data_IF_850444857584
#
_entry.id   IF_850444857584
#
_cell.length_a   1.000
_cell.length_b   1.000
_cell.length_c   1.000
_cell.angle_alpha   90.00
_cell.angle_beta   90.00
_cell.angle_gamma   90.00
#
_symmetry.space_group_name_H-M   'P 1'
#
loop_
_entity.id
_entity.type
_entity.pdbx_description
1 polymer ?
#
# COMPACT_ATOMS: atom_id res chain seq x y z
N UNK A 1 -7.21 1.57 -13.84
CA UNK A 1 -6.38 1.59 -15.06
C UNK A 1 -6.09 -0.05 -15.48
N UNK A 2 -5.45 -0.57 -14.86
CA UNK A 2 -4.83 -2.30 -15.16
C UNK A 2 -6.36 -2.79 -15.49
N UNK A 3 -7.54 -2.79 -14.91
CA UNK A 3 -8.64 -3.58 -15.04
C UNK A 3 -9.36 -2.88 -16.13
N UNK A 4 -9.48 -1.42 -16.11
CA UNK A 4 -9.69 -0.80 -17.26
C UNK A 4 -8.60 -1.12 -18.79
N UNK A 5 -7.51 -1.54 -18.64
CA UNK A 5 -6.73 -1.40 -19.96
C UNK A 5 -7.02 -2.92 -20.57
N UNK A 6 -7.24 -4.19 -19.48
CA UNK A 6 -6.89 -5.39 -19.61
C UNK A 6 -8.99 -5.44 -20.59
N UNK A 7 -9.86 -4.55 -19.98
CA UNK A 7 -11.16 -5.07 -20.46
C UNK A 7 -10.88 -3.90 -21.52
N UNK A 8 -10.67 -2.91 -21.85
CA UNK A 8 -10.17 -2.30 -23.23
C UNK A 8 -9.87 -3.46 -24.66
N UNK A 9 -8.49 -4.20 -23.68
CA UNK A 9 -7.97 -5.29 -24.55
C UNK A 9 -8.94 -6.67 -25.23
N UNK A 10 -9.85 -6.64 -24.01
CA UNK A 10 -10.91 -8.15 -24.18
C UNK A 10 -11.69 -7.36 -25.43
N UNK A 11 -12.49 -6.18 -25.34
CA UNK A 11 -13.70 -5.58 -26.06
C UNK A 11 -13.23 -5.00 -27.42
N UNK A 12 -11.56 -4.96 -27.57
CA UNK A 12 -11.31 -4.36 -28.79
C UNK A 12 -9.63 -4.36 -29.12
N UNK A 13 -9.85 -5.87 -29.50
CA UNK A 13 -8.26 -6.20 -29.56
C UNK A 13 -7.17 -5.35 -30.69
N UNK A 14 -8.01 -4.98 -31.61
CA UNK A 14 -7.70 -3.98 -33.09
C UNK A 14 -7.07 -2.60 -32.68
N UNK A 15 -8.11 -1.76 -31.04
CA UNK A 15 -7.55 -0.79 -30.79
C UNK A 15 -6.03 -0.79 -29.89
N UNK A 16 -6.22 -2.19 -29.01
CA UNK A 16 -5.21 -2.41 -28.18
C UNK A 16 -4.21 -2.30 -29.01
N UNK A 17 -4.06 -3.70 -30.24
CA UNK A 17 -2.65 -3.80 -30.72
C UNK A 17 -1.91 -1.98 -31.55
N UNK A 18 -3.08 -1.50 -31.82
CA UNK A 18 -2.45 0.17 -32.29
C UNK A 18 -1.67 0.67 -31.09
N UNK A 19 -2.39 0.59 -30.02
CA UNK A 19 -2.12 1.36 -28.94
C UNK A 19 -0.52 0.67 -28.37
N UNK A 20 -0.30 -1.11 -27.99
CA UNK A 20 0.79 -1.57 -28.34
C UNK A 20 1.80 -0.98 -29.45
N UNK A 21 1.25 -0.90 -30.39
CA UNK A 21 2.25 -1.07 -31.51
C UNK A 21 3.38 0.83 -31.00
N UNK A 22 2.65 1.67 -30.83
CA UNK A 22 3.56 2.38 -30.00
C UNK A 22 4.74 2.49 -29.46
N UNK A 23 6.09 2.86 -29.46
CA UNK A 23 7.19 2.25 -29.25
C UNK A 23 7.21 3.03 -27.17
N UNK A 24 6.47 4.37 -27.36
CA UNK A 24 6.04 5.12 -26.06
C UNK A 24 5.21 3.98 -25.40
N UNK A 25 4.31 3.38 -25.90
CA UNK A 25 3.33 2.66 -24.99
C UNK A 25 4.46 1.33 -24.20
N UNK A 26 4.69 0.32 -25.50
CA UNK A 26 5.44 -0.56 -24.40
C UNK A 26 6.66 -0.02 -24.07
N UNK A 27 7.39 0.91 -23.88
CA UNK A 27 7.87 1.72 -22.49
C UNK A 27 6.94 1.85 -21.06
N UNK A 28 6.54 2.96 -21.35
CA UNK A 28 5.99 3.57 -20.43
C UNK A 28 4.74 2.75 -19.60
N UNK A 29 3.77 2.24 -20.58
CA UNK A 29 3.19 0.97 -20.42
C UNK A 29 3.57 0.04 -18.88
N UNK A 30 4.13 -0.55 -19.59
CA UNK A 30 5.04 -1.92 -18.75
C UNK A 30 5.58 -1.34 -17.40
N UNK A 31 6.26 0.11 -17.54
CA UNK A 31 6.52 1.28 -16.44
C UNK A 31 5.80 1.20 -14.92
N UNK A 32 4.83 1.99 -15.75
CA UNK A 32 3.22 1.87 -14.90
C UNK A 32 2.67 0.24 -14.57
N UNK A 33 2.18 0.02 -15.39
CA UNK A 33 2.06 -1.40 -14.61
C UNK A 33 2.86 -2.10 -13.54
N UNK A 34 4.43 -1.48 -13.70
CA UNK A 34 5.17 -1.97 -12.68
C UNK A 34 4.70 -1.11 -11.41
N UNK A 35 5.04 -0.05 -11.51
CA UNK A 35 5.44 1.05 -10.47
C UNK A 35 3.98 1.47 -9.30
N UNK A 36 2.56 1.15 -10.62
CA UNK A 36 1.31 1.45 -9.60
C UNK A 36 1.23 0.57 -8.45
N UNK A 37 1.41 -0.30 -8.53
CA UNK A 37 1.22 -1.82 -7.59
C UNK A 37 2.32 -1.09 -6.63
N UNK A 38 3.50 -1.41 -7.00
CA UNK A 38 4.32 -1.25 -6.02
C UNK A 38 3.92 -0.19 -4.94
N UNK A 39 3.83 1.17 -5.31
CA UNK A 39 3.54 2.01 -4.62
C UNK A 39 2.34 2.36 -4.39
N UNK A 40 0.91 1.63 -4.35
CA UNK A 40 -0.08 1.53 -3.71
C UNK A 40 0.56 0.64 -2.06
N UNK A 41 1.17 -1.12 -2.51
CA UNK A 41 1.62 -1.54 -1.77
C UNK A 41 2.34 -0.63 -0.44
N UNK A 42 3.44 0.00 -0.92
CA UNK A 42 4.09 1.18 -0.10
C UNK A 42 3.54 2.15 1.20
N UNK A 43 2.68 2.49 0.27
CA UNK A 43 1.58 3.36 0.82
C UNK A 43 0.67 2.95 2.02
N UNK A 44 0.09 1.62 1.71
CA UNK A 44 -0.51 0.78 2.83
C UNK A 44 0.24 0.97 3.52
N UNK A 45 1.64 0.07 3.67
CA UNK A 45 2.57 -0.27 4.78
C UNK A 45 2.73 1.19 5.34
N UNK A 46 3.06 2.25 4.63
CA UNK A 46 3.19 3.43 5.52
C UNK A 46 2.32 3.91 6.38
N UNK A 47 0.91 3.92 5.85
CA UNK A 47 -0.30 4.26 6.80
C UNK A 47 -0.47 3.32 7.67
N UNK A 48 -0.02 2.30 7.61
CA UNK A 48 0.04 1.14 8.63
C UNK A 48 0.76 1.65 9.96
N UNK A 49 1.71 2.36 9.64
CA UNK A 49 3.10 2.43 10.06
C UNK A 49 2.90 3.94 11.48
N UNK A 50 2.27 4.74 10.29
CA UNK A 50 1.50 5.86 10.62
C UNK A 50 0.48 6.16 11.67
N UNK A 51 -0.29 4.99 11.59
CA UNK A 51 -1.39 4.54 12.69
C UNK A 51 -0.81 3.95 13.69
N UNK A 52 0.11 3.33 13.35
CA UNK A 52 0.74 2.39 14.80
C UNK A 52 1.19 3.95 15.64
N UNK A 53 2.45 4.69 15.17
CA UNK A 53 2.82 5.70 15.72
C UNK A 53 1.94 6.39 16.34
N UNK A 54 0.50 6.75 16.03
CA UNK A 54 -0.57 7.24 16.65
C UNK A 54 -1.40 6.61 18.04
N UNK A 55 -0.74 5.67 17.62
CA UNK A 55 -1.56 4.91 18.64
C UNK A 55 -0.63 4.14 19.99
N UNK A 56 0.68 4.74 19.84
CA UNK A 56 2.07 4.69 20.57
C UNK A 56 1.18 5.48 22.42
N UNK A 57 1.47 4.51 23.12
CA UNK A 57 1.91 5.47 24.38
C UNK A 57 2.93 6.16 24.17
N UNK A 58 4.23 5.68 23.84
CA UNK A 58 5.49 7.39 23.54
C UNK A 58 5.28 8.10 23.02
N UNK A 59 5.47 9.10 23.59
CA UNK A 59 5.71 10.79 22.75
C UNK A 59 6.27 10.52 22.10
N UNK A 60 7.55 10.33 21.72
CA UNK A 60 8.76 10.47 20.85
C UNK A 60 7.97 9.38 19.95
N UNK A 61 7.44 8.40 20.01
CA UNK A 61 7.03 7.42 18.48
C UNK A 61 5.86 8.20 17.93
N UNK A 62 5.17 9.10 18.80
CA UNK A 62 3.83 9.88 18.29
C UNK A 62 4.56 10.88 17.57
N UNK A 63 5.11 11.72 18.14
CA UNK A 63 5.98 12.70 17.60
C UNK A 63 6.72 12.12 15.65
N UNK A 64 6.38 11.51 15.49
CA UNK A 64 6.72 10.65 13.88
C UNK A 64 5.40 10.48 12.90
N UNK A 65 4.42 10.79 13.67
CA UNK A 65 2.95 10.81 12.84
C UNK A 65 3.01 12.28 12.83
N UNK A 66 3.80 13.31 12.59
CA UNK A 66 3.55 14.75 12.05
C UNK A 66 3.31 14.38 10.50
N UNK A 67 2.57 15.49 9.98
CA UNK A 67 1.85 15.62 8.79
C UNK A 67 3.16 16.14 7.75
N UNK A 68 3.55 16.73 8.36
CA UNK A 68 5.05 17.33 7.70
C UNK A 68 6.19 16.21 7.38
N UNK A 69 6.62 14.83 8.60
CA UNK A 69 7.16 14.21 8.20
C UNK A 69 6.84 13.09 7.18
N UNK A 70 5.83 13.22 7.46
CA UNK A 70 5.01 11.77 6.37
C UNK A 70 5.05 12.39 5.09
N UNK A 71 4.90 13.35 4.97
CA UNK A 71 5.04 14.15 3.71
C UNK A 71 5.88 13.88 3.01
N UNK A 72 7.13 13.79 3.51
CA UNK A 72 8.67 13.92 3.33
C UNK A 72 8.70 12.65 3.15
N UNK A 73 8.44 11.64 3.94
CA UNK A 73 8.25 9.89 3.72
C UNK A 73 7.48 9.72 2.34
N UNK A 74 6.26 10.03 2.10
CA UNK A 74 5.34 9.73 0.96
C UNK A 74 6.16 10.34 -0.17
N UNK A 75 7.15 11.37 -0.64
CA UNK A 75 7.31 11.97 -1.89
C UNK A 75 8.88 11.30 -1.26
N UNK A 76 9.71 11.35 -0.88
CA UNK A 76 11.18 9.81 -0.82
C UNK A 76 10.92 8.74 -1.20
N UNK A 77 9.66 7.98 -0.74
CA UNK A 77 9.22 6.71 -1.73
C UNK A 77 8.94 6.46 -2.81
N UNK A 78 8.55 7.94 -3.25
CA UNK A 78 7.76 7.75 -4.73
C UNK A 78 8.94 7.89 -4.91
N UNK A 79 10.15 8.77 -5.00
CA UNK A 79 11.16 9.08 -5.84
C UNK A 79 12.29 7.86 -5.85
N UNK A 80 12.35 7.08 -4.74
CA UNK A 80 13.07 5.50 -4.75
C UNK A 80 12.28 4.83 -5.96
N UNK A 81 10.71 4.45 -5.78
CA UNK A 81 10.57 3.55 -6.50
C UNK A 81 10.53 3.99 -8.22
N UNK A 82 10.36 5.49 -8.22
CA UNK A 82 10.45 5.96 -9.78
C UNK A 82 11.87 5.43 -10.21
N UNK A 83 12.70 5.95 -9.64
CA UNK A 83 14.54 5.45 -9.74
C UNK A 83 14.59 4.04 -9.82
N UNK A 84 14.00 3.53 -9.16
CA UNK A 84 14.07 1.99 -8.99
C UNK A 84 13.30 1.40 -10.61
N UNK A 85 12.01 1.85 -10.51
CA UNK A 85 11.58 0.99 -12.19
C UNK A 85 12.09 1.79 -13.12
N UNK A 86 13.21 2.52 -13.40
CA UNK A 86 14.33 3.41 -14.69
C UNK A 86 13.97 2.28 -15.77
N UNK A 87 14.66 0.54 -14.83
CA UNK A 87 15.42 -0.50 -15.67
C UNK A 87 14.59 -0.82 -16.46
N UNK A 88 13.27 -0.59 -16.48
CA UNK A 88 12.08 -0.83 -17.85
C UNK A 88 11.66 -0.35 -18.73
N UNK A 89 11.51 1.19 -18.48
CA UNK A 89 12.04 1.10 -20.08
C UNK A 89 13.18 1.37 -20.77
N UNK A 90 14.23 1.20 -20.50
CA UNK A 90 15.83 1.02 -20.48
C UNK A 90 15.80 -0.71 -21.67
N UNK A 91 15.27 -1.49 -20.71
CA UNK A 91 15.15 -3.33 -20.73
C UNK A 91 13.97 -3.38 -22.13
N UNK A 92 13.09 -2.33 -21.82
CA UNK A 92 11.91 -3.10 -23.27
C UNK A 92 11.77 -1.99 -24.74
N UNK A 93 12.02 -2.64 -25.65
CA UNK A 93 11.94 -2.57 -26.71
C UNK A 93 11.02 -3.08 -27.87
N UNK A 94 10.64 -2.49 -28.94
CA UNK A 94 9.76 -3.41 -29.60
C UNK A 94 10.61 -3.73 -30.92
N UNK A 95 10.52 -5.36 -30.88
CA UNK A 95 10.88 -6.51 -31.22
C UNK A 95 9.90 -6.89 -32.58
N UNK A 96 10.82 -7.28 -33.46
CA UNK A 96 9.98 -7.45 -35.08
C UNK A 96 10.36 -9.48 -34.55
N UNK A 97 9.31 -9.98 -34.16
CA UNK A 97 9.69 -11.36 -34.66
C UNK A 97 9.56 -11.68 -36.40
N UNK A 98 11.01 -12.54 -36.30
CA UNK A 98 11.39 -12.55 -37.84
C UNK A 98 10.24 -14.08 -38.81
N UNK A 99 10.17 -14.53 -37.58
CA UNK A 99 8.87 -15.87 -37.97
C UNK A 99 7.68 -15.50 -38.06
N UNK A 100 7.17 -14.51 -37.49
CA UNK A 100 5.60 -14.36 -37.32
C UNK A 100 5.27 -12.93 -38.16
N UNK A 101 6.46 -11.88 -38.24
CA UNK A 101 6.04 -10.45 -38.74
C UNK A 101 5.64 -9.55 -37.80
N UNK A 102 5.14 -10.57 -36.58
CA UNK A 102 3.85 -9.45 -35.69
C UNK A 102 5.55 -9.04 -34.76
N UNK A 103 5.12 -7.32 -34.18
CA UNK A 103 5.75 -6.93 -33.67
C UNK A 103 5.15 -6.74 -31.81
N UNK A 104 5.96 -7.03 -31.63
CA UNK A 104 5.69 -7.54 -29.53
C UNK A 104 6.82 -6.61 -29.06
N UNK A 105 6.13 -6.20 -28.17
CA UNK A 105 6.84 -5.32 -26.99
C UNK A 105 7.51 -6.42 -25.97
N UNK A 106 9.17 -6.66 -26.45
CA UNK A 106 9.84 -7.36 -25.46
C UNK A 106 11.38 -7.02 -25.17
N UNK A 107 11.32 -7.77 -24.15
CA UNK A 107 12.67 -7.23 -23.20
C UNK A 107 13.85 -7.52 -24.38
N UNK A 108 14.63 -6.51 -25.03
CA UNK A 108 16.05 -6.43 -26.05
C UNK A 108 17.20 -6.70 -24.94
N UNK A 109 17.46 -5.94 -24.07
CA UNK A 109 19.04 -5.98 -23.05
C UNK A 109 18.44 -7.55 -22.52
N UNK A 110 20.19 -8.16 -22.85
CA UNK A 110 20.60 -9.60 -22.16
C UNK A 110 19.65 -10.79 -22.65
N UNK A 111 19.42 -11.37 -21.87
CA UNK A 111 18.40 -12.58 -22.00
C UNK A 111 17.31 -12.52 -21.62
N UNK A 112 15.86 -12.21 -22.62
CA UNK A 112 14.90 -11.60 -22.04
C UNK A 112 14.05 -12.50 -21.38
N UNK A 113 14.23 -13.84 -21.07
CA UNK A 113 14.35 -14.70 -19.98
C UNK A 113 15.07 -14.67 -18.56
N UNK A 114 16.04 -14.22 -18.74
CA UNK A 114 16.90 -13.66 -17.43
C UNK A 114 15.93 -12.93 -16.70
N UNK A 115 15.63 -11.75 -17.22
CA UNK A 115 15.51 -10.26 -16.91
C UNK A 115 13.94 -10.51 -16.69
N UNK A 116 13.10 -11.08 -17.33
CA UNK A 116 11.50 -11.52 -16.60
C UNK A 116 11.59 -12.17 -15.46
N UNK A 117 11.99 -13.05 -15.43
CA UNK A 117 12.40 -14.11 -14.12
C UNK A 117 12.76 -13.01 -12.88
N UNK A 118 14.05 -12.08 -13.19
CA UNK A 118 14.08 -11.28 -12.27
C UNK A 118 13.64 -10.43 -11.54
N UNK A 119 12.97 -9.68 -12.54
CA UNK A 119 12.17 -8.52 -12.22
C UNK A 119 10.45 -9.29 -11.32
N UNK A 120 10.26 -10.44 -11.70
CA UNK A 120 8.86 -11.22 -11.47
C UNK A 120 8.83 -11.50 -10.45
N UNK A 121 10.36 -12.16 -9.78
CA UNK A 121 10.99 -12.81 -8.70
C UNK A 121 10.73 -11.32 -7.38
N UNK A 122 11.28 -10.77 -7.83
CA UNK A 122 11.21 -9.23 -7.34
C UNK A 122 9.54 -8.42 -6.51
N UNK A 123 9.22 -8.40 -8.01
CA UNK A 123 7.72 -8.08 -7.59
C UNK A 123 6.69 -8.71 -7.11
N UNK A 124 6.78 -10.60 -6.96
CA UNK A 124 6.55 -11.43 -6.68
C UNK A 124 6.63 -11.46 -5.10
N UNK A 125 8.24 -11.21 -4.55
CA UNK A 125 8.59 -11.07 -3.45
C UNK A 125 8.20 -10.11 -2.26
N UNK A 126 7.90 -8.84 -3.15
CA UNK A 126 7.57 -7.60 -2.50
C UNK A 126 5.83 -7.71 -1.98
N UNK A 127 5.31 -8.07 -3.20
CA UNK A 127 3.53 -7.96 -2.71
C UNK A 127 3.43 -9.26 -2.02
N UNK A 128 3.40 -10.08 -2.51
CA UNK A 128 3.04 -11.77 -2.02
C UNK A 128 3.89 -12.41 -0.45
N UNK A 129 5.14 -11.08 0.10
CA UNK A 129 6.15 -11.50 0.91
C UNK A 129 6.16 -10.01 1.91
N UNK A 130 6.60 -9.38 1.54
CA UNK A 130 7.06 -8.41 2.06
C UNK A 130 6.03 -7.48 2.83
N UNK A 131 5.38 -7.15 1.64
CA UNK A 131 4.07 -6.08 2.29
C UNK A 131 3.02 -6.92 3.32
N UNK A 132 2.94 -8.24 3.16
CA UNK A 132 1.45 -8.59 4.03
C UNK A 132 2.59 -9.20 5.40
N UNK A 133 3.69 -9.13 5.47
CA UNK A 133 4.81 -9.69 6.45
C UNK A 133 4.80 -8.08 7.31
N UNK A 134 4.46 -6.77 6.88
CA UNK A 134 4.93 -5.70 7.52
C UNK A 134 3.55 -5.38 7.83
N UNK A 135 1.97 -5.34 7.59
CA UNK A 135 1.07 -4.97 7.55
C UNK A 135 0.53 -6.34 8.55
N UNK A 136 1.28 -7.63 8.65
CA UNK A 136 0.88 -8.25 9.89
C UNK A 136 1.33 -7.85 10.94
N UNK A 137 3.01 -7.34 11.16
CA UNK A 137 3.62 -6.93 12.31
C UNK A 137 2.47 -5.44 12.68
N UNK A 138 2.67 -4.65 11.93
CA UNK A 138 2.21 -3.34 12.42
C UNK A 138 0.86 -3.20 12.31
N UNK A 139 0.06 -4.15 12.12
CA UNK A 139 -1.51 -4.43 12.28
C UNK A 139 -1.44 -5.09 14.12
N UNK A 140 -0.82 -6.51 14.56
CA UNK A 140 -0.71 -6.82 15.61
C UNK A 140 -0.31 -5.82 16.44
N UNK A 141 0.77 -4.76 15.95
CA UNK A 141 1.16 -4.00 17.26
C UNK A 141 0.02 -2.19 17.32
N UNK A 142 -0.69 -2.38 16.39
CA UNK A 142 -1.64 -1.40 16.91
C UNK A 142 -3.13 -2.29 17.34
N UNK A 143 -3.26 -3.40 17.60
CA UNK A 143 -4.30 -4.37 18.03
C UNK A 143 -3.38 -4.44 19.43
N UNK A 144 -2.94 -4.51 19.97
CA UNK A 144 -1.76 -4.67 21.08
C UNK A 144 -2.30 -3.03 21.82
N UNK A 145 -1.87 -2.27 21.24
CA UNK A 145 -2.02 -1.14 22.09
C UNK A 145 -3.59 -0.46 22.14
N UNK A 146 -4.65 -0.93 20.88
CA UNK A 146 -5.89 -0.47 21.10
C UNK A 146 -6.00 -1.30 22.09
N UNK A 147 -6.04 -2.47 22.68
CA UNK A 147 -6.39 -3.06 23.55
C UNK A 147 -6.10 -2.67 24.90
N UNK A 148 -4.62 -2.00 25.22
CA UNK A 148 -4.26 -1.84 26.39
C UNK A 148 -4.67 -0.23 26.34
N UNK A 149 -4.80 0.29 25.93
CA UNK A 149 -6.03 1.82 25.94
C UNK A 149 -7.21 1.58 25.86
N UNK A 150 -8.03 0.67 25.54
CA UNK A 150 -9.45 -0.25 26.07
C UNK A 150 -9.18 -0.30 27.30
N UNK A 151 -8.34 -1.35 28.02
CA UNK A 151 -8.40 -1.55 29.28
C UNK A 151 -7.89 -0.63 30.49
N UNK A 152 -7.44 0.95 30.01
CA UNK A 152 -7.30 1.98 31.06
C UNK A 152 -8.77 2.96 30.94
N UNK A 153 -9.47 3.06 30.01
CA UNK A 153 -10.38 3.61 29.87
C UNK A 153 -11.84 3.22 31.46
N UNK A 154 -11.76 1.83 30.78
CA UNK A 154 -12.93 1.03 31.51
C UNK A 154 -12.95 1.87 33.04
N UNK A 155 -13.53 2.74 33.41
CA UNK A 155 -13.12 3.30 35.16
C UNK A 155 -13.38 1.72 36.14
N UNK A 156 -13.13 2.03 37.10
CA UNK A 156 -13.04 1.02 38.35
C UNK A 156 -15.02 1.23 38.21
N UNK A 157 -15.97 0.77 37.16
CA UNK A 157 -17.33 0.84 38.20
C UNK A 157 -17.67 0.04 39.79
N UNK A 158 -16.77 0.45 40.92
CA UNK A 158 -17.11 -0.74 41.90
C UNK A 158 -16.01 0.34 42.55
N UNK A 159 -16.44 1.77 42.99
CA UNK A 159 -16.19 2.20 44.16
C UNK A 159 -17.48 3.80 44.28
N UNK A 160 -17.61 3.24 45.23
CA UNK A 160 -19.24 4.20 45.73
C UNK A 160 -18.78 5.03 46.33
N UNK A 161 -19.18 6.56 46.16
CA UNK A 161 -18.63 7.38 46.92
C UNK A 161 -17.59 8.59 46.45
N UNK A 162 -18.07 9.96 45.96
CA UNK A 162 -18.24 11.08 45.92
C UNK A 162 -19.14 11.97 44.78
N UNK A 163 -20.29 12.55 44.93
CA UNK A 163 -20.56 13.20 44.07
C UNK A 163 -20.57 14.69 43.89
N UNK A 164 -18.65 15.07 43.95
CA UNK A 164 -18.34 16.69 43.29
C UNK A 164 -17.58 16.72 42.38
N UNK A 165 -17.39 16.10 41.17
CA UNK A 165 -16.91 16.56 39.75
C UNK A 165 -17.79 16.53 38.54
N UNK A 166 -18.90 16.36 38.86
CA UNK A 166 -19.52 16.18 37.69
C UNK A 166 -19.59 16.99 36.25
N UNK A 167 -19.07 18.26 36.46
CA UNK A 167 -19.17 19.23 35.34
C UNK A 167 -18.03 19.37 34.23
N UNK A 168 -16.92 18.37 34.39
CA UNK A 168 -15.76 18.99 33.15
C UNK A 168 -15.58 17.32 32.93
N UNK A 169 -15.47 16.49 33.55
CA UNK A 169 -15.40 15.02 32.86
C UNK A 169 -16.60 14.66 31.63
N UNK A 170 -17.64 14.88 31.60
CA UNK A 170 -18.71 14.56 30.80
C UNK A 170 -18.76 15.27 29.31
N UNK A 171 -17.81 16.13 28.65
CA UNK A 171 -17.25 16.49 27.22
C UNK A 171 -16.34 15.49 27.12
N UNK A 172 -15.20 15.16 27.87
CA UNK A 172 -14.32 14.17 27.13
C UNK A 172 -14.18 13.14 26.77
N UNK A 173 -15.77 12.06 27.72
CA UNK A 173 -15.95 10.93 27.22
C UNK A 173 -16.51 10.41 25.56
N UNK A 174 -17.22 11.73 25.57
CA UNK A 174 -17.56 11.67 24.11
C UNK A 174 -16.79 11.69 22.72
N UNK A 175 -15.93 12.27 22.92
CA UNK A 175 -14.65 12.57 22.08
C UNK A 175 -13.58 11.22 22.28
N UNK A 176 -13.51 10.71 23.44
CA UNK A 176 -12.42 9.89 23.38
C UNK A 176 -13.35 8.09 22.75
N UNK A 177 -14.78 8.27 23.06
CA UNK A 177 -15.33 7.13 22.45
C UNK A 177 -15.50 7.41 20.30
N UNK A 178 -15.86 8.28 19.97
CA UNK A 178 -16.20 8.52 18.71
C UNK A 178 -14.55 8.29 18.75
N UNK A 179 -13.59 8.53 18.63
CA UNK A 179 -11.63 8.46 18.55
C UNK A 179 -11.98 7.08 18.26
N UNK A 180 -12.14 6.33 19.57
CA UNK A 180 -12.01 4.46 19.59
C UNK A 180 -13.05 4.22 18.56
N UNK A 181 -14.05 4.46 18.33
CA UNK A 181 -15.30 4.19 17.23
C UNK A 181 -14.49 4.37 15.70
N UNK A 182 -14.16 5.52 15.04
CA UNK A 182 -13.03 5.71 14.02
C UNK A 182 -11.78 5.05 14.21
N UNK A 183 -10.91 4.97 14.97
CA UNK A 183 -10.05 3.68 15.29
C UNK A 183 -10.56 2.42 14.62
N UNK A 184 -11.43 1.95 15.58
CA UNK A 184 -12.08 0.15 14.77
C UNK A 184 -12.12 0.03 13.79
N UNK A 185 -13.26 1.30 13.04
CA UNK A 185 -13.42 1.14 11.60
C UNK A 185 -12.12 1.12 11.15
N UNK A 186 -11.25 2.21 11.08
CA UNK A 186 -9.80 2.07 10.50
C UNK A 186 -9.37 0.99 10.35
N UNK A 187 -9.39 0.04 11.53
CA UNK A 187 -8.22 -1.12 11.81
C UNK A 187 -9.21 -2.22 10.83
N UNK A 188 -10.74 -2.50 10.69
CA UNK A 188 -11.49 -2.96 10.43
C UNK A 188 -11.07 -2.88 8.47
N UNK A 189 -11.15 -1.67 8.26
CA UNK A 189 -10.67 -1.35 6.86
C UNK A 189 -9.47 -1.97 6.77
N UNK A 190 -8.28 -1.69 7.48
CA UNK A 190 -7.08 -2.30 7.31
C UNK A 190 -7.12 -3.85 7.17
N UNK A 191 -7.78 -4.45 8.06
CA UNK A 191 -7.76 -6.15 8.23
C UNK A 191 -8.29 -6.57 6.91
N UNK A 192 -9.75 -5.93 6.46
CA UNK A 192 -10.33 -6.28 5.16
C UNK A 192 -8.90 -6.03 4.01
N UNK A 193 -8.34 -4.89 4.22
CA UNK A 193 -7.75 -4.52 2.98
C UNK A 193 -6.52 -5.40 2.82
N UNK A 194 -5.81 -6.44 4.15
CA UNK A 194 -4.99 -7.20 4.34
C UNK A 194 -5.17 -8.25 3.74
N UNK A 195 -6.61 -8.94 4.13
CA UNK A 195 -7.44 -10.23 3.62
C UNK A 195 -7.52 -10.04 2.26
N UNK A 196 -7.94 -8.86 1.36
CA UNK A 196 -8.07 -8.97 0.08
C UNK A 196 -6.55 -8.83 -0.27
N UNK A 197 -5.98 -8.07 -0.02
CA UNK A 197 -4.56 -8.55 -1.14
C UNK A 197 -3.92 -10.13 -0.85
N UNK A 198 -4.21 -10.65 0.98
CA UNK A 198 -3.82 -12.26 0.37
C UNK A 198 -4.62 -12.76 -0.29
N UNK A 199 -6.42 -12.68 0.08
CA UNK A 199 -7.00 -14.06 -1.59
C UNK A 199 -6.84 -13.20 -2.52
N UNK A 200 -6.75 -12.16 -2.65
CA UNK A 200 -6.94 -11.61 -4.18
C UNK A 200 -5.09 -11.84 -4.92
N UNK A 201 -4.43 -11.98 -4.08
CA UNK A 201 -3.08 -12.58 -4.62
C UNK A 201 -2.53 -11.02 -5.69
N UNK A 202 -3.01 -9.88 -5.33
CA UNK A 202 -2.82 -8.23 -6.07
C UNK A 202 -1.47 -7.81 -5.46
#
# INVERSE_FOLDING_TARGET
VFILMEIITTFNKPLSDQIYSTNIWCKFGNYIMFILPCLSSSYIVLASIDRYCISSLNQTIRKLSNIKISRIIVFIVLIIWLLFSLHIPIGYNRIRDPLTNITRCSVEIGSPTTYIIIDGFFFSLYKGAITPFFLCIFGLLIYYNMKRSRSRILPQTNSRSNRITAGQISSITPIIIVQNRRNSHMLTMLLVQVLLTIILNI
#
